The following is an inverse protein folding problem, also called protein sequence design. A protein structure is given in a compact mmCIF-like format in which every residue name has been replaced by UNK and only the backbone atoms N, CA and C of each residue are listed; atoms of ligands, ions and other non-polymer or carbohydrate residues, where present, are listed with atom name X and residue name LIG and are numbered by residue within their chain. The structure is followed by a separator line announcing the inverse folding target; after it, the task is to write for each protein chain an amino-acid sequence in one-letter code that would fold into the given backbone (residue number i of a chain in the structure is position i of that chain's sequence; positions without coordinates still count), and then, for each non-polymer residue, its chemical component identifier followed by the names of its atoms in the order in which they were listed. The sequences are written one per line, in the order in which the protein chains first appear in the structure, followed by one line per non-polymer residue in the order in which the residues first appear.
data_IF_798255193499
#
_entry.id   IF_798255193499
#
_cell.length_a   1.000
_cell.length_b   1.000
_cell.length_c   1.000
_cell.angle_alpha   90.00
_cell.angle_beta   90.00
_cell.angle_gamma   90.00
#
_symmetry.space_group_name_H-M   'P 1'
#
loop_
_entity.id
_entity.type
_entity.pdbx_description
1 polymer ?
#
# COMPACT_ATOMS: atom_id res chain seq x y z
N UNK A 1 16.49 -4.00 -14.14
CA UNK A 1 17.23 -4.20 -12.90
C UNK A 1 16.56 -5.32 -12.39
N UNK A 2 17.39 -6.46 -11.98
CA UNK A 2 17.21 -7.42 -10.95
C UNK A 2 16.94 -6.96 -9.58
N UNK A 3 16.77 -7.90 -8.55
CA UNK A 3 16.69 -7.61 -7.08
C UNK A 3 18.06 -7.72 -6.60
N UNK A 4 18.24 -7.37 -5.62
CA UNK A 4 19.72 -7.47 -4.52
C UNK A 4 19.34 -6.99 -3.40
N UNK A 5 19.96 -7.87 -2.51
CA UNK A 5 19.90 -7.88 -1.18
C UNK A 5 20.17 -6.94 -0.47
N UNK A 6 21.72 -6.46 -1.03
CA UNK A 6 22.56 -5.68 -0.16
C UNK A 6 21.87 -4.18 -0.59
N UNK A 7 21.64 -4.17 -1.66
CA UNK A 7 20.76 -2.79 -2.27
C UNK A 7 19.32 -2.22 -1.40
N UNK A 8 18.87 -3.32 -1.57
CA UNK A 8 17.68 -3.12 -0.74
C UNK A 8 17.88 -2.95 1.00
N UNK A 9 18.56 -3.22 1.86
CA UNK A 9 18.69 -2.88 3.01
C UNK A 9 19.84 -2.20 2.69
N UNK A 10 20.62 -1.49 2.14
CA UNK A 10 21.05 -0.10 1.79
C UNK A 10 20.15 1.20 1.28
N UNK A 11 18.96 0.86 0.87
CA UNK A 11 18.23 1.77 0.57
C UNK A 11 17.10 1.58 1.87
N UNK A 12 17.15 0.89 2.90
CA UNK A 12 16.24 1.06 3.51
C UNK A 12 17.32 1.56 5.04
N UNK A 13 18.47 1.25 5.06
CA UNK A 13 19.11 2.21 5.86
C UNK A 13 19.48 3.75 5.51
N UNK A 14 19.30 4.01 4.03
CA UNK A 14 19.09 5.29 3.64
C UNK A 14 17.77 6.10 4.13
N UNK A 15 16.89 5.61 4.05
CA UNK A 15 15.53 6.30 4.58
C UNK A 15 15.46 6.29 5.87
N UNK A 16 16.19 5.76 6.89
CA UNK A 16 16.18 5.44 8.32
C UNK A 16 17.08 6.20 8.68
N UNK A 17 18.34 6.45 8.14
CA UNK A 17 19.25 7.94 8.25
C UNK A 17 18.69 8.85 8.08
N UNK A 18 17.33 9.34 7.04
CA UNK A 18 17.05 10.34 6.48
C UNK A 18 16.03 10.78 7.33
N UNK A 19 15.26 9.68 7.85
CA UNK A 19 14.40 9.79 8.98
C UNK A 19 15.01 10.52 10.14
N UNK A 20 15.89 10.04 11.16
CA UNK A 20 17.05 11.02 11.89
C UNK A 20 16.68 11.92 11.84
N UNK A 21 17.55 12.65 10.65
CA UNK A 21 17.63 13.83 9.86
C UNK A 21 16.37 14.89 10.06
N UNK A 22 15.19 14.53 9.48
CA UNK A 22 14.55 14.87 8.90
C UNK A 22 12.79 14.73 9.70
N UNK A 23 12.73 13.99 10.74
CA UNK A 23 11.56 14.12 11.17
C UNK A 23 11.01 14.08 12.86
N UNK A 24 10.87 14.80 13.48
CA UNK A 24 11.01 14.80 14.49
C UNK A 24 10.68 13.57 15.39
N UNK A 25 9.80 12.93 15.60
CA UNK A 25 9.69 11.59 16.00
C UNK A 25 10.90 11.10 16.44
N UNK A 26 11.68 10.65 14.74
CA UNK A 26 12.52 9.71 15.04
C UNK A 26 13.74 10.20 15.69
N UNK A 27 14.16 11.38 15.47
CA UNK A 27 15.21 11.89 16.26
C UNK A 27 15.36 12.04 17.46
N UNK A 28 13.94 12.71 18.37
CA UNK A 28 13.76 12.77 19.73
C UNK A 28 13.95 11.11 19.81
N UNK A 29 13.69 10.11 19.42
CA UNK A 29 13.76 8.74 19.76
C UNK A 29 15.27 8.17 19.98
N UNK A 30 15.83 8.64 19.03
CA UNK A 30 17.35 8.44 18.87
C UNK A 30 18.19 9.27 19.96
N UNK A 31 17.58 10.74 20.07
CA UNK A 31 18.06 10.96 21.46
C UNK A 31 17.96 10.36 22.71
N UNK A 32 16.65 9.29 22.91
CA UNK A 32 16.89 9.10 23.85
C UNK A 32 17.18 7.38 23.90
N UNK A 33 18.26 7.22 22.97
CA UNK A 33 18.79 6.10 22.91
C UNK A 33 17.61 4.97 22.50
N UNK A 34 16.81 5.02 22.16
CA UNK A 34 15.63 4.03 20.97
C UNK A 34 15.75 3.86 19.85
N UNK A 35 16.87 4.63 19.39
CA UNK A 35 17.20 4.03 17.48
C UNK A 35 15.94 4.31 16.64
N UNK A 36 15.98 3.86 15.44
CA UNK A 36 14.95 3.10 14.51
C UNK A 36 13.88 1.83 15.20
N UNK A 37 14.12 1.84 16.70
CA UNK A 37 13.57 0.80 17.33
C UNK A 37 12.03 0.59 16.58
N UNK A 38 11.13 -0.64 16.67
CA UNK A 38 10.69 -0.62 15.93
C UNK A 38 8.76 0.48 16.22
N UNK A 39 8.02 0.74 15.21
CA UNK A 39 6.92 1.21 15.49
C UNK A 39 5.67 0.55 15.38
N UNK A 40 4.86 0.20 16.16
CA UNK A 40 3.62 -0.49 16.70
C UNK A 40 2.50 0.59 15.13
N UNK A 41 2.13 -0.16 13.92
CA UNK A 41 0.89 0.47 13.76
C UNK A 41 0.10 1.14 14.52
N UNK A 42 -0.50 0.83 15.18
CA UNK A 42 -1.49 1.68 16.07
C UNK A 42 -1.16 2.94 16.79
N UNK A 43 0.06 3.10 17.02
CA UNK A 43 0.55 4.11 17.72
C UNK A 43 0.70 5.37 15.93
N UNK A 44 0.68 4.86 15.28
CA UNK A 44 0.75 5.64 14.28
C UNK A 44 -0.20 6.18 13.97
N UNK A 45 -1.40 6.09 13.97
CA UNK A 45 -3.11 6.83 14.11
C UNK A 45 -3.29 8.09 14.88
N UNK A 46 -2.10 8.16 16.20
CA UNK A 46 -2.20 9.58 16.91
C UNK A 46 -1.03 10.21 16.57
N UNK A 47 -0.44 9.52 15.38
CA UNK A 47 1.41 10.19 15.79
C UNK A 47 1.78 10.82 13.66
N UNK A 48 0.82 10.07 13.01
CA UNK A 48 1.27 10.15 11.33
C UNK A 48 1.53 11.34 11.46
N UNK A 49 1.03 13.10 12.25
CA UNK A 49 2.02 14.00 12.39
C UNK A 49 2.83 14.16 12.54
N UNK A 50 3.73 13.83 13.14
CA UNK A 50 4.83 13.48 14.10
C UNK A 50 5.95 12.97 13.16
N UNK A 51 5.16 12.16 12.10
CA UNK A 51 5.80 11.14 11.41
C UNK A 51 6.51 12.28 9.82
N UNK A 52 6.08 13.50 9.85
CA UNK A 52 6.21 14.25 8.94
C UNK A 52 7.59 15.18 8.70
N UNK A 53 7.96 15.34 7.91
CA UNK A 53 9.28 16.06 8.00
C UNK A 53 8.74 17.68 7.68
N UNK A 54 9.37 18.38 8.88
CA UNK A 54 9.20 19.70 8.88
C UNK A 54 9.71 20.74 7.68
N UNK A 55 10.74 20.44 7.07
CA UNK A 55 11.50 21.17 6.86
C UNK A 55 10.97 21.60 5.80
N UNK A 56 9.76 21.39 4.90
CA UNK A 56 9.13 21.85 3.67
C UNK A 56 7.86 22.22 4.05
N UNK A 57 6.67 22.36 3.10
CA UNK A 57 5.24 22.69 3.39
C UNK A 57 4.89 21.40 2.39
N UNK A 58 3.67 21.17 2.77
CA UNK A 58 2.97 20.01 2.60
C UNK A 58 2.25 20.19 0.90
N UNK A 59 2.98 19.43 0.01
CA UNK A 59 2.31 19.33 -1.55
C UNK A 59 0.94 18.53 -1.70
N UNK A 60 -0.13 18.81 -1.88
CA UNK A 60 -1.09 17.90 -2.17
C UNK A 60 -1.00 16.98 -3.51
N UNK A 61 -0.36 17.82 -4.47
CA UNK A 61 -0.03 17.40 -6.11
C UNK A 61 1.43 16.65 -6.25
N UNK A 62 2.02 16.15 -4.90
CA UNK A 62 3.52 15.69 -5.10
C UNK A 62 3.37 14.94 -3.78
N UNK A 63 3.36 14.61 -2.51
CA UNK A 63 2.37 14.21 -1.83
C UNK A 63 1.01 13.32 -1.40
N UNK A 64 1.62 12.46 -1.24
CA UNK A 64 0.07 11.56 -1.09
C UNK A 64 -0.64 12.05 0.71
N UNK A 65 -1.71 11.91 0.91
CA UNK A 65 -2.40 12.11 2.25
C UNK A 65 -1.94 11.38 3.31
N UNK A 66 -1.82 11.82 4.68
CA UNK A 66 -1.50 11.43 5.81
C UNK A 66 -2.29 9.46 5.49
N UNK A 67 -3.59 9.98 5.41
CA UNK A 67 -4.33 8.32 5.44
C UNK A 67 -4.51 7.54 3.47
N UNK A 68 -4.27 7.82 3.11
CA UNK A 68 -4.56 7.29 1.27
C UNK A 68 -3.62 6.36 0.73
N UNK A 69 -2.37 6.58 1.17
CA UNK A 69 -0.95 5.90 0.82
C UNK A 69 -0.73 6.73 -0.76
N UNK A 70 0.43 6.43 -1.38
CA UNK A 70 1.37 6.81 -2.43
C UNK A 70 0.39 6.16 -3.43
N UNK A 71 -0.72 6.44 -4.63
CA UNK A 71 -1.88 5.45 -6.14
C UNK A 71 -0.47 4.76 -6.60
N UNK A 72 0.64 5.30 -6.46
CA UNK A 72 1.64 4.41 -7.06
C UNK A 72 1.98 2.88 -6.71
N UNK A 73 1.96 2.96 -5.33
CA UNK A 73 1.81 1.74 -4.52
C UNK A 73 1.12 0.56 -5.37
N UNK A 74 -0.30 1.20 -5.25
CA UNK A 74 -1.33 0.46 -5.71
C UNK A 74 -1.10 0.20 -7.60
N UNK A 75 -0.68 0.41 -8.27
CA UNK A 75 -0.23 0.53 -9.22
C UNK A 75 0.87 -0.53 -9.45
N UNK A 76 2.00 -0.55 -8.49
CA UNK A 76 2.69 -1.59 -8.41
C UNK A 76 2.44 -2.52 -7.65
N UNK A 77 1.33 -2.89 -6.94
CA UNK A 77 0.78 -4.11 -6.38
C UNK A 77 0.04 -4.82 -7.37
N UNK A 78 -0.69 -4.46 -8.41
CA UNK A 78 -1.24 -5.00 -9.33
C UNK A 78 -0.39 -5.52 -10.44
N UNK A 79 0.54 -4.87 -10.66
CA UNK A 79 1.63 -4.88 -11.72
C UNK A 79 2.90 -6.15 -11.20
N UNK A 80 2.46 -6.37 -10.22
CA UNK A 80 3.36 -7.66 -9.36
C UNK A 80 1.61 -8.95 -8.93
N UNK A 81 1.01 -8.74 -8.81
CA UNK A 81 -0.03 -9.84 -9.33
C UNK A 81 -0.29 -9.80 -10.49
N UNK A 82 -0.12 -9.29 -11.53
CA UNK A 82 0.19 -9.70 -13.22
C UNK A 82 -0.86 -9.22 -13.54
N UNK A 83 -1.87 -7.93 -12.92
CA UNK A 83 -2.84 -7.24 -13.52
C UNK A 83 -2.27 -5.85 -14.13
N UNK A 84 -2.31 -5.84 -15.25
CA UNK A 84 -1.82 -4.59 -16.11
C UNK A 84 -2.94 -3.97 -17.37
N UNK A 85 -2.26 -2.70 -17.39
CA UNK A 85 -3.32 -2.02 -18.86
C UNK A 85 -4.47 -1.61 -18.46
N UNK A 86 -5.52 -1.85 -17.63
CA UNK A 86 -7.16 -1.89 -17.41
C UNK A 86 -7.19 -0.69 -16.65
N UNK A 87 -8.55 -0.16 -16.44
CA UNK A 87 -9.14 0.83 -15.75
C UNK A 87 -9.01 -0.01 -14.12
N UNK A 88 -8.66 1.07 -13.16
CA UNK A 88 -8.47 0.89 -11.67
C UNK A 88 -9.68 1.16 -10.96
N UNK A 89 -10.63 0.46 -10.59
CA UNK A 89 -11.60 0.79 -9.44
C UNK A 89 -11.00 -0.03 -8.41
N UNK A 90 -11.19 1.38 -6.66
CA UNK A 90 -10.57 1.11 -6.01
C UNK A 90 -11.62 1.19 -4.65
N UNK A 91 -12.27 0.22 -3.72
CA UNK A 91 -12.89 0.25 -2.55
C UNK A 91 -12.36 0.71 -1.53
N UNK A 92 -12.62 2.08 -0.92
CA UNK A 92 -12.35 2.88 -0.55
C UNK A 92 -12.85 3.18 0.85
N UNK A 93 -12.99 4.04 2.09
CA UNK A 93 -13.55 4.77 3.37
C UNK A 93 -13.35 6.32 2.92
N UNK A 94 -12.96 6.74 2.20
CA UNK A 94 -12.74 8.42 1.53
C UNK A 94 -12.39 8.30 0.35
N UNK A 95 -12.77 9.82 -0.43
CA UNK A 95 -13.14 10.12 -1.79
C UNK A 95 -11.14 10.32 -1.64
N UNK A 96 -10.52 10.25 -2.96
CA UNK A 96 -9.34 10.77 -3.47
C UNK A 96 -9.52 11.66 -4.31
N UNK A 97 -8.40 12.18 -4.74
CA UNK A 97 -8.43 13.44 -6.01
C UNK A 97 -7.42 13.13 -6.90
N UNK A 98 -7.52 11.72 -6.73
CA UNK A 98 -6.87 10.68 -7.97
C UNK A 98 -7.32 10.41 -9.27
N UNK A 99 -7.01 10.57 -10.53
CA UNK A 99 -7.80 10.13 -11.49
C UNK A 99 -6.93 9.33 -12.25
N UNK A 100 -5.83 8.52 -11.81
CA UNK A 100 -5.06 7.80 -12.37
C UNK A 100 -3.69 7.42 -11.21
N UNK A 101 -3.40 6.22 -11.32
CA UNK A 101 -1.97 5.47 -10.64
C UNK A 101 -0.72 6.35 -10.60
N UNK A 102 -0.55 7.56 -10.63
CA UNK A 102 0.89 7.93 -10.69
C UNK A 102 0.72 8.85 -12.63
N UNK A 103 1.44 9.48 -12.94
CA UNK A 103 1.36 10.49 -13.74
C UNK A 103 1.14 9.41 -15.05
N UNK A 104 1.98 8.77 -15.12
CA UNK A 104 1.54 7.54 -16.17
C UNK A 104 0.98 6.47 -16.52
N UNK A 105 0.54 6.45 -14.72
CA UNK A 105 -0.64 4.74 -14.41
C UNK A 105 -1.73 5.01 -14.99
N UNK A 106 -2.17 3.73 -15.04
CA UNK A 106 -3.93 2.98 -15.43
C UNK A 106 -4.94 4.13 -14.47
N UNK A 107 -5.77 4.48 -15.63
CA UNK A 107 -7.31 5.79 -15.29
C UNK A 107 -7.43 4.59 -13.98
N UNK A 108 -7.78 5.61 -12.77
CA UNK A 108 -8.29 5.42 -11.56
C UNK A 108 -9.58 6.21 -11.32
N UNK A 109 -10.15 5.37 -10.26
CA UNK A 109 -11.41 5.82 -10.01
C UNK A 109 -11.82 5.09 -8.54
N UNK A 110 -11.83 5.99 -7.01
CA UNK A 110 -12.29 5.28 -6.21
C UNK A 110 -13.74 5.25 -6.43
N UNK A 111 -14.08 4.08 -5.53
CA UNK A 111 -15.92 3.67 -5.29
C UNK A 111 -16.02 3.54 -3.32
N UNK A 112 -16.58 4.32 -3.40
CA UNK A 112 -16.85 4.51 -1.41
C UNK A 112 -17.34 3.55 -1.18
N UNK A 113 -16.58 2.47 -0.05
CA UNK A 113 -17.49 1.45 0.90
C UNK A 113 -18.70 1.59 1.53
N UNK A 114 -19.42 1.08 1.59
CA UNK A 114 -20.77 0.90 2.10
C UNK A 114 -20.71 1.54 3.02
N UNK A 115 -20.43 1.46 3.92
CA UNK A 115 -20.04 1.95 5.78
C UNK A 115 -19.03 3.38 5.22
N UNK A 116 -19.12 3.96 3.90
CA UNK A 116 -18.31 5.07 3.89
C UNK A 116 -19.11 6.16 5.09
N UNK A 117 -19.29 7.28 5.18
CA UNK A 117 -19.72 7.96 5.57
C UNK A 117 -20.41 9.15 5.04
N UNK A 118 -20.96 9.25 4.27
CA UNK A 118 -21.07 9.99 2.92
C UNK A 118 -22.76 10.76 2.68
N UNK A 119 -23.20 11.80 2.28
CA UNK A 119 -24.02 12.12 2.27
C UNK A 119 -24.90 11.66 1.09
N UNK A 120 -24.36 11.14 -0.08
CA UNK A 120 -25.07 10.80 -0.93
C UNK A 120 -23.95 10.07 -1.69
N UNK A 121 -23.81 8.09 -1.35
CA UNK A 121 -23.32 7.22 -2.01
C UNK A 121 -23.45 7.41 -3.76
N UNK A 122 -24.14 7.64 -4.30
CA UNK A 122 -24.85 6.80 -6.00
C UNK A 122 -23.94 8.45 -6.49
N UNK A 123 -24.11 9.18 -5.59
CA UNK A 123 -23.77 10.57 -6.65
C UNK A 123 -22.21 10.38 -6.97
N UNK A 124 -21.23 9.45 -5.57
CA UNK A 124 -19.64 9.52 -5.88
C UNK A 124 -19.55 8.24 -6.61
N UNK A 125 -20.49 7.59 -7.04
CA UNK A 125 -20.19 6.20 -8.20
C UNK A 125 -19.85 7.11 -9.47
N UNK A 126 -20.77 7.46 -9.81
CA UNK A 126 -20.64 8.16 -11.27
C UNK A 126 -19.45 8.22 -11.99
N UNK A 127 -18.16 8.72 -11.54
CA UNK A 127 -16.86 8.54 -12.04
C UNK A 127 -16.44 6.63 -12.10
N UNK A 128 -17.42 5.90 -11.33
CA UNK A 128 -16.59 4.57 -11.52
C UNK A 128 -17.41 3.62 -12.61
N UNK A 129 -18.55 4.15 -12.44
CA UNK A 129 -19.96 3.35 -13.29
C UNK A 129 -19.56 3.94 -14.98
N UNK A 130 -18.84 5.29 -15.35
CA UNK A 130 -18.17 5.84 -16.62
C UNK A 130 -17.25 4.98 -17.01
N UNK A 131 -16.31 4.53 -15.81
CA UNK A 131 -15.22 4.09 -16.55
C UNK A 131 -15.24 2.39 -16.89
N UNK A 132 -16.45 1.62 -15.79
CA UNK A 132 -17.06 0.58 -16.13
C UNK A 132 -17.40 0.47 -17.61
N UNK A 133 -18.27 1.65 -17.96
CA UNK A 133 -18.84 1.56 -19.51
C UNK A 133 -17.86 1.45 -20.40
N UNK A 134 -16.83 2.32 -20.57
CA UNK A 134 -15.54 2.99 -20.87
C UNK A 134 -14.81 1.64 -21.59
N UNK A 135 -15.32 0.56 -20.71
CA UNK A 135 -13.82 -0.80 -21.60
C UNK A 135 -13.43 -1.49 -20.05
N UNK A 136 -12.38 -2.08 -20.15
CA UNK A 136 -11.69 -3.23 -19.42
C UNK A 136 -11.23 -2.68 -17.89
N UNK A 137 -11.74 -3.05 -16.90
CA UNK A 137 -11.57 -2.51 -15.38
C UNK A 137 -11.18 -3.67 -14.51
N UNK A 138 -10.63 -3.25 -13.36
CA UNK A 138 -9.89 -4.37 -12.23
C UNK A 138 -11.26 -3.51 -11.32
N UNK A 139 -11.76 -3.95 -10.18
CA UNK A 139 -11.99 -3.64 -9.07
C UNK A 139 -10.89 -4.46 -7.91
N UNK A 140 -10.27 -3.49 -7.21
CA UNK A 140 -9.82 -3.83 -5.77
C UNK A 140 -10.44 -3.34 -4.81
N UNK A 141 -10.69 -4.51 -4.26
CA UNK A 141 -11.96 -4.63 -2.89
C UNK A 141 -11.72 -5.60 -1.55
N UNK A 142 -11.70 -4.92 -0.67
CA UNK A 142 -11.64 -5.86 0.63
C UNK A 142 -12.76 -7.05 0.39
N UNK A 143 -13.18 -8.42 0.65
CA UNK A 143 -13.72 -9.52 0.40
C UNK A 143 -15.47 -9.40 0.42
N UNK A 144 -15.54 -9.20 1.57
CA UNK A 144 -16.59 -8.39 2.48
C UNK A 144 -17.44 -7.67 1.79
N UNK A 145 -17.24 -6.71 0.75
CA UNK A 145 -17.89 -5.58 0.37
C UNK A 145 -18.08 -5.73 -1.40
N UNK A 146 -17.36 -6.85 -1.75
CA UNK A 146 -16.86 -6.68 -3.47
C UNK A 146 -17.80 -7.02 -4.10
N UNK A 147 -19.08 -7.86 -3.49
CA UNK A 147 -20.08 -8.47 -4.42
C UNK A 147 -21.13 -6.67 -4.26
N UNK A 148 -21.48 -6.48 -3.33
CA UNK A 148 -22.35 -5.17 -2.94
C UNK A 148 -21.66 -4.14 -4.05
N UNK A 149 -20.44 -3.59 -4.02
CA UNK A 149 -19.90 -2.69 -4.61
C UNK A 149 -20.25 -3.27 -5.95
N UNK A 150 -19.59 -4.27 -6.67
CA UNK A 150 -19.74 -4.77 -7.72
C UNK A 150 -21.09 -4.34 -8.71
N UNK A 151 -21.68 -4.91 -7.71
CA UNK A 151 -23.32 -4.58 -8.55
C UNK A 151 -23.83 -3.45 -8.36
N UNK A 152 -23.37 -2.60 -7.22
CA UNK A 152 -23.65 -1.15 -7.41
C UNK A 152 -23.35 -0.20 -8.55
N UNK A 153 -21.81 -0.39 -8.86
CA UNK A 153 -21.27 -0.05 -10.10
C UNK A 153 -21.84 -0.41 -11.43
N UNK A 154 -22.09 -1.54 -10.63
CA UNK A 154 -22.03 -2.60 -12.33
C UNK A 154 -21.13 -3.25 -13.30
N UNK A 155 -19.95 -3.56 -12.38
CA UNK A 155 -18.42 -4.44 -12.41
C UNK A 155 -18.76 -5.45 -12.40
N UNK A 156 -18.30 -6.11 -13.65
CA UNK A 156 -18.56 -7.98 -13.87
C UNK A 156 -17.29 -8.29 -14.29
N UNK A 157 -16.15 -7.60 -14.12
CA UNK A 157 -14.66 -7.74 -14.57
C UNK A 157 -14.02 -8.52 -13.41
N UNK A 158 -12.50 -8.53 -13.61
CA UNK A 158 -11.90 -9.25 -12.79
C UNK A 158 -11.91 -8.31 -10.84
N UNK A 159 -11.91 -9.22 -10.06
CA UNK A 159 -11.82 -8.86 -8.84
C UNK A 159 -10.40 -8.59 -8.27
N UNK A 160 -10.02 -8.00 -7.70
CA UNK A 160 -8.31 -8.22 -6.69
C UNK A 160 -8.59 -8.42 -5.72
N UNK A 161 -8.60 -9.09 -4.54
CA UNK A 161 -8.84 -9.35 -3.36
C UNK A 161 -7.91 -8.25 -2.68
N UNK A 162 -8.07 -7.55 -1.80
CA UNK A 162 -7.52 -5.91 -0.88
C UNK A 162 -7.32 -6.59 0.29
N UNK A 163 -6.20 -7.46 0.93
CA UNK A 163 -6.44 -8.28 2.28
C UNK A 163 -5.53 -7.44 3.63
N UNK A 164 -5.91 -7.97 4.53
CA UNK A 164 -5.09 -7.06 5.19
C UNK A 164 -3.97 -8.06 6.44
N UNK A 165 -4.67 -9.43 6.22
CA UNK A 165 -3.51 -10.49 6.85
C UNK A 165 -3.23 -11.33 5.61
N UNK A 166 -2.07 -12.22 5.49
CA UNK A 166 -1.71 -13.01 4.33
C UNK A 166 -2.37 -14.29 4.79
N UNK A 167 -3.91 -14.28 4.04
CA UNK A 167 -4.14 -15.90 4.22
C UNK A 167 -3.85 -16.67 2.99
N UNK A 168 -3.97 -17.80 2.75
CA UNK A 168 -4.28 -19.05 1.37
C UNK A 168 -5.23 -18.29 0.85
N UNK A 169 -5.21 -18.27 -0.38
CA UNK A 169 -6.06 -18.01 -1.33
C UNK A 169 -5.93 -18.36 -3.07
N UNK A 170 -6.68 -18.65 -3.80
CA UNK A 170 -6.54 -18.35 -4.91
C UNK A 170 -7.15 -17.28 -5.55
N UNK A 171 -6.17 -17.02 -6.78
CA UNK A 171 -6.23 -16.17 -7.66
C UNK A 171 -5.63 -14.54 -7.14
N UNK A 172 -5.25 -13.87 -7.98
CA UNK A 172 -4.52 -12.12 -7.39
C UNK A 172 -5.10 -11.59 -6.12
N UNK A 173 -3.99 -11.30 -5.38
CA UNK A 173 -4.61 -10.45 -4.22
C UNK A 173 -3.69 -9.52 -3.80
N UNK A 174 -3.29 -8.41 -3.07
CA UNK A 174 -2.58 -7.45 -2.52
C UNK A 174 -3.00 -6.87 -1.03
N UNK A 175 -1.82 -6.87 -0.97
CA UNK A 175 -1.76 -6.82 1.27
C UNK A 175 -1.82 -5.51 0.94
N UNK A 176 -2.74 -5.20 2.22
CA UNK A 176 -2.78 -3.46 2.43
C UNK A 176 -3.05 -3.63 3.72
N UNK A 177 -2.16 -2.18 4.17
CA UNK A 177 -2.53 -1.99 5.81
C UNK A 177 -2.88 -0.07 5.42
N UNK A 178 -3.64 0.34 6.47
CA UNK A 178 -4.46 1.83 6.20
C UNK A 178 -3.19 2.70 6.41
N UNK A 179 -2.76 2.73 7.06
CA UNK A 179 -1.51 3.54 7.28
C UNK A 179 -0.14 3.51 6.36
N UNK A 180 0.11 1.69 6.02
CA UNK A 180 1.45 1.81 5.46
C UNK A 180 1.03 1.97 3.52
N UNK A 181 -0.13 1.91 3.02
CA UNK A 181 -0.67 1.04 1.91
C UNK A 181 -0.33 -0.14 1.42
N UNK A 182 -0.35 -0.54 0.17
CA UNK A 182 -0.07 -1.35 -0.42
C UNK A 182 1.27 -1.69 -0.76
N UNK A 183 1.51 -2.99 0.27
CA UNK A 183 3.27 -3.39 0.02
C UNK A 183 3.19 -4.73 -0.27
N UNK A 184 2.44 -5.87 -0.27
CA UNK A 184 2.65 -7.02 -1.35
C UNK A 184 1.76 -7.26 -1.47
N UNK A 185 2.18 -8.42 -3.18
CA UNK A 185 0.99 -8.99 -3.59
C UNK A 185 1.27 -10.22 -3.96
N UNK A 186 0.02 -11.07 -4.07
CA UNK A 186 0.06 -12.69 -4.62
C UNK A 186 -0.33 -12.43 -6.41
N UNK A 187 0.79 -12.64 -7.34
CA UNK A 187 0.44 -13.24 -8.72
C UNK A 187 -0.27 -14.47 -8.94
N UNK A 188 -1.48 -14.36 -9.91
CA UNK A 188 -1.84 -15.62 -10.50
C UNK A 188 -0.89 -16.75 -10.61
N UNK A 189 -0.92 -17.81 -10.25
CA UNK A 189 0.23 -18.97 -10.27
C UNK A 189 1.43 -18.91 -9.91
N UNK A 190 1.44 -18.05 -8.74
CA UNK A 190 2.45 -18.29 -7.51
C UNK A 190 1.68 -17.88 -6.29
N UNK A 191 2.32 -18.94 -5.51
CA UNK A 191 1.27 -18.93 -4.72
C UNK A 191 1.73 -18.12 -3.31
N UNK A 192 3.26 -17.10 -3.49
CA UNK A 192 3.96 -16.09 -2.06
C UNK A 192 3.21 -15.09 -2.50
N UNK A 193 3.59 -14.09 -1.20
CA UNK A 193 3.13 -12.98 -1.07
C UNK A 193 4.34 -12.31 -2.01
N UNK A 194 4.69 -11.40 -3.05
CA UNK A 194 5.82 -11.21 -2.99
C UNK A 194 5.62 -9.10 -3.23
N UNK A 195 6.81 -8.70 -2.47
CA UNK A 195 6.96 -7.83 -1.53
C UNK A 195 7.34 -7.56 -2.50
N UNK A 196 6.29 -5.57 -2.71
CA UNK A 196 6.77 -4.41 -3.39
C UNK A 196 8.30 -4.00 -3.22
N UNK A 197 8.79 -4.88 -3.42
CA UNK A 197 10.97 -4.17 -2.99
C UNK A 197 11.37 -3.24 -3.35
N UNK A 198 10.42 -2.72 -4.86
CA UNK A 198 11.05 -1.22 -5.01
C UNK A 198 10.85 -0.44 -3.80
N UNK A 199 9.34 -0.78 -2.89
CA UNK A 199 8.77 0.42 -2.98
C UNK A 199 8.56 0.13 -1.45
N UNK A 200 8.81 -0.61 -0.83
CA UNK A 200 9.25 -1.21 0.82
C UNK A 200 10.10 -2.07 1.01
N UNK A 201 10.84 -2.22 1.56
CA UNK A 201 11.84 -2.90 2.70
C UNK A 201 10.91 -3.72 3.44
N UNK A 202 11.01 -4.51 3.96
CA UNK A 202 10.53 -5.79 4.96
C UNK A 202 11.46 -6.87 5.08
N UNK A 203 11.49 -6.29 6.94
CA UNK A 203 12.00 -7.62 7.71
C UNK A 203 11.51 -8.03 8.79
N UNK A 204 12.01 -9.43 9.27
CA UNK A 204 11.50 -10.03 10.14
C UNK A 204 11.41 -8.98 11.61
N UNK A 205 10.45 -8.98 12.53
CA UNK A 205 10.15 -8.56 13.66
C UNK A 205 9.93 -9.72 15.26
N UNK A 206 10.39 -8.77 16.40
CA UNK A 206 8.96 -9.53 17.39
C UNK A 206 7.88 -9.13 16.90
N UNK A 207 6.85 -10.04 16.64
CA UNK A 207 5.36 -9.77 16.72
C UNK A 207 4.75 -9.40 15.51
N UNK A 208 5.75 -9.37 14.35
CA UNK A 208 5.57 -9.27 13.08
C UNK A 208 6.12 -8.76 12.56
N UNK A 209 6.01 -8.39 10.83
CA UNK A 209 6.63 -7.40 9.84
C UNK A 209 7.59 -6.13 10.35
N UNK A 210 8.44 -5.75 10.09
CA UNK A 210 8.87 -4.68 10.34
C UNK A 210 8.75 -3.63 8.49
N UNK A 211 7.96 -2.70 8.24
CA UNK A 211 8.43 -2.35 6.93
C UNK A 211 8.73 -0.96 6.76
N UNK A 212 9.44 -0.56 6.02
CA UNK A 212 9.88 0.60 5.81
C UNK A 212 9.54 1.41 4.65
N UNK A 213 8.64 2.62 4.25
CA UNK A 213 8.32 2.83 2.91
C UNK A 213 9.62 3.62 2.47
N UNK A 214 10.25 3.04 1.09
CA UNK A 214 11.21 3.75 0.69
C UNK A 214 11.09 5.10 -0.16
N UNK A 215 10.05 5.12 -1.03
CA UNK A 215 9.74 6.11 -1.19
C UNK A 215 8.72 7.14 -0.73
N UNK A 216 7.83 7.24 0.08
CA UNK A 216 7.14 7.95 0.84
C UNK A 216 7.86 8.71 1.41
N UNK A 217 7.59 10.09 1.49
CA UNK A 217 8.28 10.78 2.04
C UNK A 217 7.26 11.77 3.19
N UNK A 218 6.36 11.94 2.78
CA UNK A 218 5.33 12.27 4.17
C UNK A 218 4.00 11.27 3.85
N UNK A 219 4.33 11.00 4.96
CA UNK A 219 4.57 10.50 6.65
C UNK A 219 5.92 9.55 6.21
N UNK A 220 7.01 9.71 6.88
CA UNK A 220 8.38 8.78 6.54
C UNK A 220 7.92 7.61 7.66
N UNK A 221 7.61 6.34 6.82
CA UNK A 221 7.03 5.50 7.80
C UNK A 221 8.50 4.20 7.75
N UNK A 222 9.31 4.12 8.69
CA UNK A 222 10.54 3.48 8.81
C UNK A 222 10.25 2.19 9.73
N UNK A 223 10.59 1.22 9.53
CA UNK A 223 10.55 0.36 10.80
C UNK A 223 9.25 0.11 11.40
N UNK A 224 7.81 0.20 10.52
CA UNK A 224 6.37 -0.05 11.46
C UNK A 224 6.52 -0.96 11.16
N UNK A 225 5.93 -1.89 12.45
CA UNK A 225 5.29 -3.32 13.28
C UNK A 225 4.01 -3.68 12.24
N UNK A 226 3.93 -4.43 11.57
CA UNK A 226 2.59 -4.71 11.56
C UNK A 226 2.61 -6.41 11.36
N UNK A 227 1.35 -6.81 12.48
CA UNK A 227 1.39 -8.43 12.03
C UNK A 227 -0.21 -8.22 10.90
N UNK A 228 0.57 -9.63 10.20
CA UNK A 228 -0.48 -9.85 9.01
C UNK A 228 -0.69 -11.30 8.87
N UNK A 229 0.13 -12.34 10.36
CA UNK A 229 0.23 -13.58 10.05
C UNK A 229 1.18 -14.13 9.25
N UNK A 230 2.40 -13.42 9.42
CA UNK A 230 3.66 -13.79 8.73
C UNK A 230 4.42 -12.89 9.65
N UNK A 231 5.80 -13.76 9.70
CA UNK A 231 7.08 -13.20 10.44
C UNK A 231 8.13 -13.86 9.65
N UNK A 232 7.80 -13.90 8.69
CA UNK A 232 9.40 -14.52 7.36
C UNK A 232 10.16 -13.80 6.17
N UNK A 233 10.74 -13.43 6.04
CA UNK A 233 11.22 -12.81 4.54
C UNK A 233 12.04 -14.06 3.78
N UNK A 234 11.78 -14.65 2.77
CA UNK A 234 12.59 -14.75 1.87
C UNK A 234 12.77 -14.55 0.49
N UNK A 235 13.25 -15.41 -0.30
CA UNK A 235 13.37 -15.44 -1.69
C UNK A 235 12.64 -16.18 -2.37
N UNK A 236 11.62 -15.48 -3.54
CA UNK A 236 10.61 -16.53 -4.46
C UNK A 236 12.08 -17.22 -5.69
N UNK A 237 12.40 -18.73 -5.75
CA UNK A 237 12.87 -19.26 -6.68
C UNK A 237 12.54 -19.42 -7.98
N UNK A 238 11.68 -19.01 -8.24
CA UNK A 238 10.94 -19.13 -9.52
C UNK A 238 11.09 -17.24 -10.36
N UNK A 239 11.19 -16.39 -9.08
CA UNK A 239 11.27 -14.84 -9.64
C UNK A 239 12.48 -14.24 -9.34
N UNK A 240 13.13 -14.62 -8.06
CA UNK A 240 14.45 -13.87 -7.60
C UNK A 240 14.10 -13.02 -7.06
N UNK A 241 12.82 -12.71 -6.46
CA UNK A 241 12.27 -11.57 -5.96
C UNK A 241 12.06 -11.98 -4.49
N UNK A 242 12.44 -10.84 -3.34
CA UNK A 242 11.38 -11.23 -1.72
C UNK A 242 9.91 -11.41 -1.72
N UNK A 243 9.87 -12.34 -0.86
CA UNK A 243 8.89 -12.94 -0.88
C UNK A 243 8.19 -12.88 1.00
N UNK A 244 6.65 -12.88 1.28
CA UNK A 244 6.58 -13.07 2.49
C UNK A 244 6.51 -14.75 2.87
N UNK A 245 6.96 -15.31 4.39
CA UNK A 245 5.71 -16.71 4.83
C UNK A 245 7.12 -17.18 4.02
N UNK A 246 8.62 -17.92 3.44
CA UNK A 246 9.60 -18.39 2.97
C UNK A 246 9.97 -18.83 4.08
#
# INVERSE_FOLDING_TARGET
MGYSQLAWERAAAAVGARAVREVPFYRERHARGLGLGPVPVEELERRLWALCPLSRPYRPAAEPTLWTGDPRDLATALLVAGVGGVGVLEVRSAVVPWTRLGALGPRYAPVLAPSADVVDLSASDGPARAMVASGETVLVSPPEVADEVSARIGHAGMIVRRLTSATDILGPAVLHNRHIGYFAARPHGCARWHILWRRFHVSPGDGGLLVTALRRRRPTLVRVLIDIGLNRVGICREHGRPVLGA
#
